data_IF_537856679443
#
_entry.id   IF_537856679443
#
_cell.length_a   1.000
_cell.length_b   1.000
_cell.length_c   1.000
_cell.angle_alpha   90.00
_cell.angle_beta   90.00
_cell.angle_gamma   90.00
#
_symmetry.space_group_name_H-M   'P 1'
#
loop_
_entity.id
_entity.type
_entity.pdbx_description
1 polymer ?
#
# COMPACT_ATOMS: atom_id res chain seq x y z
N UNK A 1 -0.18 25.31 -37.55
CA UNK A 1 0.46 25.81 -36.06
C UNK A 1 -0.18 25.52 -34.72
N UNK A 2 -1.22 26.34 -34.64
CA UNK A 2 -1.90 26.17 -33.46
C UNK A 2 -2.33 25.13 -32.78
N UNK A 3 -2.65 24.33 -33.36
CA UNK A 3 -3.19 22.54 -33.68
C UNK A 3 -1.91 21.81 -32.83
N UNK A 4 -0.69 22.07 -33.35
CA UNK A 4 0.58 21.59 -33.25
C UNK A 4 1.06 22.19 -32.19
N UNK A 5 0.91 23.10 -31.68
CA UNK A 5 1.32 23.56 -29.84
C UNK A 5 0.52 23.48 -29.07
N UNK A 6 -0.59 23.16 -28.74
CA UNK A 6 -1.52 22.54 -28.30
C UNK A 6 -1.26 20.92 -28.00
N UNK A 7 -1.09 20.60 -29.08
CA UNK A 7 -0.62 19.10 -29.00
C UNK A 7 0.89 18.91 -28.32
N UNK A 8 1.85 19.41 -27.97
CA UNK A 8 2.93 19.75 -27.79
C UNK A 8 2.79 20.20 -26.05
N UNK A 9 1.90 20.89 -25.61
CA UNK A 9 1.46 21.11 -24.40
C UNK A 9 1.28 20.22 -23.89
N UNK A 10 0.16 19.68 -24.83
CA UNK A 10 -0.90 18.51 -23.77
C UNK A 10 0.00 17.17 -23.33
N UNK A 11 1.23 16.98 -24.18
CA UNK A 11 2.20 15.63 -24.60
C UNK A 11 3.15 16.21 -23.09
N UNK A 12 3.63 17.08 -22.94
CA UNK A 12 3.98 18.17 -21.97
C UNK A 12 4.04 17.89 -20.39
N UNK A 13 2.59 18.52 -20.74
CA UNK A 13 1.61 18.09 -19.10
C UNK A 13 1.60 16.61 -18.99
N UNK A 14 1.16 15.89 -19.33
CA UNK A 14 1.43 13.91 -19.15
C UNK A 14 2.48 13.92 -18.74
N UNK A 15 3.72 14.00 -19.20
CA UNK A 15 4.65 13.85 -18.94
C UNK A 15 5.26 14.17 -17.87
N UNK A 16 4.86 15.26 -17.27
CA UNK A 16 5.08 15.91 -15.61
C UNK A 16 4.61 15.12 -14.80
N UNK A 17 3.74 14.11 -15.09
CA UNK A 17 2.51 13.32 -14.18
C UNK A 17 3.51 12.50 -13.40
N UNK A 18 4.51 11.75 -13.84
CA UNK A 18 5.18 10.96 -13.71
C UNK A 18 5.89 10.96 -12.69
N UNK A 19 5.53 10.93 -11.46
CA UNK A 19 6.00 11.23 -10.27
C UNK A 19 5.84 10.08 -9.65
N UNK A 20 6.73 8.81 -9.90
CA UNK A 20 6.21 7.47 -9.64
C UNK A 20 6.54 7.79 -7.90
N UNK A 21 5.27 7.72 -6.92
CA UNK A 21 5.61 7.37 -5.58
C UNK A 21 6.45 5.79 -5.46
N UNK A 22 8.19 6.44 -5.03
CA UNK A 22 8.68 5.58 -4.13
C UNK A 22 8.08 4.95 -3.16
N UNK A 23 7.17 3.97 -3.55
CA UNK A 23 6.57 2.80 -2.36
C UNK A 23 8.14 2.71 -1.19
N UNK A 24 8.05 3.31 -0.45
CA UNK A 24 8.99 2.35 0.52
C UNK A 24 8.57 1.30 1.25
N UNK A 25 9.15 0.08 0.65
CA UNK A 25 8.83 -1.19 0.10
C UNK A 25 8.94 -1.30 2.16
N UNK A 26 8.30 -1.41 2.48
CA UNK A 26 8.08 -1.35 4.18
C UNK A 26 8.17 -2.98 4.17
N UNK A 27 9.81 -3.76 4.33
CA UNK A 27 9.34 -5.25 4.59
C UNK A 27 8.66 -5.40 5.97
N UNK A 28 6.99 -6.37 5.67
CA UNK A 28 5.93 -6.68 5.89
C UNK A 28 6.59 -8.23 6.86
N UNK A 29 7.47 -8.07 7.95
CA UNK A 29 7.35 -9.18 9.02
C UNK A 29 6.50 -10.09 9.40
N UNK A 30 6.25 -12.01 9.24
CA UNK A 30 5.01 -12.35 9.27
C UNK A 30 5.66 -12.93 10.65
N UNK A 31 4.00 -13.41 11.36
CA UNK A 31 4.54 -14.38 12.60
C UNK A 31 3.11 -15.18 12.37
N UNK A 32 2.60 -15.93 14.07
CA UNK A 32 1.68 -16.67 13.96
C UNK A 32 1.57 -16.15 16.10
N UNK A 33 0.44 -15.69 16.07
CA UNK A 33 -0.34 -15.34 17.47
C UNK A 33 -1.04 -17.15 17.69
N UNK A 34 -0.64 -17.11 19.16
CA UNK A 34 -2.03 -18.42 19.30
C UNK A 34 -2.80 -17.60 20.52
N UNK A 35 -4.47 -17.73 20.21
CA UNK A 35 -5.26 -17.23 20.46
C UNK A 35 -5.88 -17.91 21.78
N UNK A 36 -6.59 -17.02 23.00
CA UNK A 36 -6.95 -17.52 24.24
C UNK A 36 -7.31 -19.09 24.31
N UNK A 37 -8.05 -19.64 23.13
CA UNK A 37 -8.24 -20.97 22.89
C UNK A 37 -7.60 -21.53 22.01
N UNK A 38 -6.23 -21.84 21.89
CA UNK A 38 -5.37 -22.11 21.18
C UNK A 38 -5.41 -22.36 19.46
N UNK A 39 -6.14 -21.30 18.91
CA UNK A 39 -5.85 -21.63 17.60
C UNK A 39 -4.93 -19.94 17.42
N UNK A 40 -4.73 -20.80 15.93
CA UNK A 40 -3.37 -20.08 15.39
C UNK A 40 -3.51 -19.04 14.42
N UNK A 41 -3.53 -17.86 14.69
CA UNK A 41 -3.22 -16.45 14.09
C UNK A 41 -2.17 -15.85 13.46
N UNK A 42 -2.56 -16.23 11.67
CA UNK A 42 -1.08 -15.51 11.25
C UNK A 42 -1.66 -14.09 11.34
N UNK A 43 -0.32 -13.37 10.77
CA UNK A 43 -0.13 -11.60 11.05
C UNK A 43 1.24 -11.28 10.52
N UNK A 44 0.93 -9.50 9.79
CA UNK A 44 2.26 -9.16 9.31
C UNK A 44 2.05 -7.80 10.07
N UNK A 45 3.41 -7.45 10.19
CA UNK A 45 3.32 -5.95 10.95
C UNK A 45 5.10 -5.33 9.92
N UNK A 46 4.54 -3.71 9.84
CA UNK A 46 4.89 -3.05 9.17
C UNK A 46 5.44 -1.18 9.78
N UNK A 47 6.45 -0.97 9.55
CA UNK A 47 5.95 0.37 9.95
C UNK A 47 7.33 0.36 11.67
N UNK A 48 7.37 1.45 12.59
CA UNK A 48 8.32 1.65 13.57
C UNK A 48 7.49 2.51 14.42
N UNK A 49 6.54 2.81 14.30
CA UNK A 49 5.48 3.85 15.36
C UNK A 49 5.32 3.63 16.34
N UNK A 50 5.33 4.38 17.65
CA UNK A 50 5.09 4.04 19.20
C UNK A 50 3.78 3.23 18.74
N UNK A 51 2.54 3.84 18.70
CA UNK A 51 1.37 3.51 18.73
C UNK A 51 1.38 2.36 17.59
N UNK A 52 0.54 1.54 17.71
CA UNK A 52 -0.11 0.31 16.95
C UNK A 52 -1.26 0.48 16.15
N UNK A 53 -1.74 0.69 14.84
CA UNK A 53 -2.57 0.93 13.91
C UNK A 53 -2.94 -0.95 13.86
N UNK A 54 -4.26 -1.60 14.53
CA UNK A 54 -4.41 -3.13 13.54
C UNK A 54 -5.48 -3.00 12.62
N UNK A 55 -4.89 -3.53 11.48
CA UNK A 55 -6.26 -3.86 10.50
C UNK A 55 -6.75 -5.28 10.73
N UNK A 56 -8.05 -5.53 10.74
CA UNK A 56 -8.83 -6.59 10.38
C UNK A 56 -9.37 -6.79 9.17
N UNK A 57 -9.27 -7.74 8.67
CA UNK A 57 -9.91 -8.20 7.43
C UNK A 57 -11.27 -8.72 7.66
N UNK A 58 -12.39 -8.88 6.78
CA UNK A 58 -13.69 -9.52 6.77
C UNK A 58 -13.36 -11.06 6.98
N UNK A 59 -14.88 -11.92 6.20
CA UNK A 59 -15.36 -13.19 6.25
C UNK A 59 -14.32 -12.97 4.88
N UNK A 60 -13.51 -14.46 4.59
CA UNK A 60 -12.97 -15.39 3.65
C UNK A 60 -11.65 -14.15 3.25
N UNK A 61 -11.28 -13.52 3.53
CA UNK A 61 -10.14 -12.32 3.05
C UNK A 61 -9.05 -12.47 4.05
N UNK A 62 -7.81 -12.37 3.70
CA UNK A 62 -6.55 -12.25 4.66
C UNK A 62 -5.87 -10.47 4.86
N UNK A 63 -4.73 -10.84 5.33
CA UNK A 63 -4.21 -9.31 5.50
C UNK A 63 -3.68 -8.18 4.25
N UNK A 64 -3.39 -9.50 2.51
CA UNK A 64 -3.42 -9.06 1.78
C UNK A 64 -4.71 -7.75 0.95
N UNK A 65 -5.90 -7.68 1.82
CA UNK A 65 -6.50 -6.89 1.80
C UNK A 65 -6.51 -5.37 1.93
N UNK A 66 -5.59 -5.32 2.44
CA UNK A 66 -4.93 -3.56 3.11
C UNK A 66 -3.53 -3.16 1.95
N UNK A 67 -3.05 -4.34 1.66
CA UNK A 67 -2.04 -3.49 0.82
C UNK A 67 -2.06 -2.22 -0.23
N UNK A 68 -2.86 -1.69 -0.44
CA UNK A 68 -3.23 -0.74 -1.43
C UNK A 68 -3.29 0.51 -0.20
N UNK A 69 -3.51 0.26 1.11
CA UNK A 69 -3.49 1.33 2.12
C UNK A 69 -2.35 1.75 3.01
N UNK A 70 -1.66 0.37 3.03
CA UNK A 70 -0.21 0.91 3.89
C UNK A 70 1.09 1.52 3.70
N UNK A 71 0.77 2.15 2.33
CA UNK A 71 1.87 3.46 1.49
C UNK A 71 2.94 2.22 1.28
#
# INVERSE_FOLDING_TARGET
>A
MKRLILMMTFLAFMSLNSVGVLASNTTSKYGVATSSDGELIAYSTCGRGETALIFIHGWSLDSRLWQNQLG
#
